data_IF_595641632886
#
_entry.id   IF_595641632886
#
_cell.length_a   1.000
_cell.length_b   1.000
_cell.length_c   1.000
_cell.angle_alpha   90.00
_cell.angle_beta   90.00
_cell.angle_gamma   90.00
#
_symmetry.space_group_name_H-M   'P 1'
#
loop_
_entity.id
_entity.type
_entity.pdbx_description
1 polymer ?
#
# COMPACT_ATOMS: atom_id res chain seq x y z
N UNK A 1 -4.25 -8.18 -11.52
CA UNK A 1 -3.47 -7.06 -10.99
C UNK A 1 -1.93 -7.69 -10.02
N UNK A 2 -1.63 -7.21 -9.65
CA UNK A 2 -0.13 -7.44 -8.58
C UNK A 2 0.14 -6.28 -8.05
N UNK A 3 0.01 -6.12 -6.70
CA UNK A 3 0.91 -4.91 -5.83
C UNK A 3 2.40 -5.39 -4.71
N UNK A 4 2.98 -4.44 -4.90
CA UNK A 4 3.60 -5.00 -3.56
C UNK A 4 3.43 -4.96 -2.42
N UNK A 5 3.50 -5.42 -1.10
CA UNK A 5 3.82 -4.86 0.16
C UNK A 5 4.35 -4.93 1.22
N UNK A 6 5.21 -4.02 2.26
CA UNK A 6 6.38 -4.57 2.50
C UNK A 6 5.94 -5.65 3.80
N UNK A 7 6.92 -6.59 4.15
CA UNK A 7 6.98 -7.29 5.60
C UNK A 7 8.25 -6.99 6.57
N UNK A 8 7.73 -6.47 7.64
CA UNK A 8 9.17 -6.54 8.66
C UNK A 8 9.87 -7.75 8.76
N UNK A 9 9.42 -8.76 8.15
CA UNK A 9 10.12 -10.01 8.55
C UNK A 9 10.77 -9.85 9.86
N UNK A 10 10.16 -9.71 11.43
CA UNK A 10 10.53 -9.72 12.20
C UNK A 10 9.98 -10.64 12.91
N UNK A 11 9.95 -12.07 12.58
CA UNK A 11 9.27 -13.08 12.91
C UNK A 11 9.96 -13.51 14.51
N UNK A 12 11.12 -13.51 14.37
CA UNK A 12 11.77 -14.30 15.29
C UNK A 12 11.86 -13.28 16.81
N UNK A 13 11.74 -13.70 18.14
CA UNK A 13 12.03 -12.28 18.80
C UNK A 13 13.40 -11.87 19.11
N UNK A 14 14.62 -12.74 18.76
CA UNK A 14 16.34 -12.56 18.50
C UNK A 14 16.51 -12.00 17.73
N UNK A 15 15.83 -11.49 16.41
CA UNK A 15 16.28 -10.55 15.81
C UNK A 15 15.32 -9.31 15.70
N UNK A 16 14.16 -9.27 16.45
CA UNK A 16 13.55 -8.30 16.99
C UNK A 16 14.11 -7.16 17.20
N UNK A 17 15.14 -6.78 18.39
CA UNK A 17 15.99 -5.82 18.45
C UNK A 17 17.22 -5.45 17.47
N UNK A 18 17.51 -6.11 16.45
CA UNK A 18 18.67 -5.84 16.25
C UNK A 18 18.39 -4.63 14.63
N UNK A 19 19.59 -3.89 15.03
CA UNK A 19 19.71 -2.83 13.65
C UNK A 19 20.14 -4.24 12.59
N UNK A 20 19.12 -3.20 11.37
CA UNK A 20 19.56 -4.33 9.89
C UNK A 20 18.01 -4.11 9.04
N UNK A 21 18.81 -4.55 7.80
CA UNK A 21 17.48 -4.30 6.83
C UNK A 21 16.92 -5.80 6.77
N UNK A 22 15.69 -5.67 7.74
CA UNK A 22 15.05 -6.95 7.68
C UNK A 22 13.78 -7.22 6.63
N UNK A 23 13.60 -6.15 6.35
CA UNK A 23 12.38 -5.82 5.38
C UNK A 23 12.22 -6.94 4.17
N UNK A 24 11.53 -7.31 4.09
CA UNK A 24 11.24 -8.39 2.56
C UNK A 24 9.97 -7.81 2.14
N UNK A 25 9.57 -7.84 0.95
CA UNK A 25 8.98 -7.30 -0.17
C UNK A 25 7.71 -8.30 -0.46
N UNK A 26 6.68 -8.09 -0.45
CA UNK A 26 5.70 -9.29 -1.03
C UNK A 26 4.46 -9.04 -2.13
N UNK A 27 4.70 -9.74 -2.90
CA UNK A 27 3.71 -9.52 -4.32
C UNK A 27 2.10 -10.05 -4.23
N UNK A 28 1.07 -9.30 -4.04
CA UNK A 28 0.08 -9.76 -4.00
C UNK A 28 -0.57 -9.83 -4.97
N UNK A 29 -0.70 -10.80 -5.67
CA UNK A 29 -1.84 -11.10 -6.75
C UNK A 29 -2.99 -10.91 -6.71
N UNK A 30 -3.58 -10.09 -7.36
CA UNK A 30 -5.48 -9.73 -6.96
C UNK A 30 -6.32 -10.18 -8.23
N UNK A 31 -6.97 -10.73 -8.08
CA UNK A 31 -7.99 -11.02 -9.41
C UNK A 31 -9.49 -10.39 -9.52
N UNK A 32 -10.37 -9.99 -10.26
CA UNK A 32 -11.03 -9.54 -10.04
C UNK A 32 -11.86 -9.96 -11.63
N UNK A 33 -12.01 -10.94 -11.77
CA UNK A 33 -12.16 -11.76 -13.31
C UNK A 33 -13.97 -12.15 -12.48
N UNK A 34 -14.75 -12.20 -13.30
CA UNK A 34 -15.77 -12.52 -12.90
C UNK A 34 -16.78 -11.65 -11.80
N UNK A 35 -16.17 -10.56 -12.25
CA UNK A 35 -17.19 -9.74 -11.24
C UNK A 35 -17.48 -9.94 -9.84
N UNK A 36 -16.46 -9.82 -9.05
CA UNK A 36 -17.21 -10.19 -7.54
C UNK A 36 -17.50 -9.21 -6.85
N UNK A 37 -19.21 -9.40 -6.29
CA UNK A 37 -19.14 -8.64 -5.01
C UNK A 37 -17.80 -7.82 -4.08
N UNK A 38 -18.09 -6.67 -3.56
CA UNK A 38 -17.08 -6.19 -2.56
C UNK A 38 -17.09 -6.95 -1.39
N UNK A 39 -17.61 -7.90 -1.20
CA UNK A 39 -17.21 -8.75 -0.18
C UNK A 39 -16.82 -10.14 -0.23
N UNK A 40 -17.04 -10.18 -1.55
CA UNK A 40 -15.78 -11.44 -2.18
C UNK A 40 -14.84 -11.64 -2.52
N UNK A 41 -14.53 -9.64 -2.79
CA UNK A 41 -13.38 -9.50 -2.98
C UNK A 41 -12.01 -9.15 -1.85
N UNK A 42 -13.44 -8.55 -0.89
CA UNK A 42 -12.53 -8.60 0.26
C UNK A 42 -11.71 -9.96 1.38
N UNK A 43 -12.75 -11.23 0.82
CA UNK A 43 -12.36 -12.50 1.05
C UNK A 43 -11.57 -12.87 0.67
N UNK A 44 -11.67 -13.17 -0.89
CA UNK A 44 -9.86 -13.42 -2.02
C UNK A 44 -8.86 -12.37 -1.29
N UNK A 45 -8.70 -11.15 -1.10
CA UNK A 45 -7.47 -10.39 -0.56
C UNK A 45 -6.86 -10.44 0.65
N UNK A 46 -7.79 -11.10 1.66
CA UNK A 46 -7.63 -11.51 3.17
C UNK A 46 -6.89 -13.14 2.49
N UNK A 47 -7.50 -14.07 2.21
CA UNK A 47 -7.33 -15.01 1.62
C UNK A 47 -5.68 -15.23 1.10
N UNK A 48 -5.69 -14.28 -0.05
CA UNK A 48 -4.58 -14.08 -1.07
C UNK A 48 -3.21 -13.50 0.09
N UNK A 49 -3.29 -12.51 0.69
CA UNK A 49 -2.49 -11.88 1.67
C UNK A 49 -2.38 -12.90 2.94
N UNK A 50 -3.08 -13.58 3.78
CA UNK A 50 -2.51 -14.56 4.52
C UNK A 50 -1.56 -15.65 3.97
N UNK A 51 -1.80 -16.19 2.65
CA UNK A 51 -1.16 -16.98 1.54
C UNK A 51 0.11 -16.71 1.51
N UNK A 52 0.37 -14.82 1.31
CA UNK A 52 1.79 -14.72 0.72
C UNK A 52 2.53 -14.62 2.37
N UNK A 53 1.68 -14.71 3.33
CA UNK A 53 2.39 -14.16 5.20
C UNK A 53 2.91 -15.57 5.06
N UNK A 54 2.51 -16.54 4.98
CA UNK A 54 3.14 -17.90 4.97
C UNK A 54 4.19 -18.51 4.12
N UNK A 55 4.40 -17.34 3.61
CA UNK A 55 5.83 -17.39 2.28
C UNK A 55 6.57 -16.62 3.02
N UNK A 56 6.40 -15.74 3.43
CA UNK A 56 7.16 -14.14 4.18
C UNK A 56 8.28 -14.20 3.94
N UNK A 57 9.20 -15.73 4.19
CA UNK A 57 10.27 -16.04 4.49
C UNK A 57 11.56 -15.86 3.35
N UNK A 58 10.75 -16.06 2.02
CA UNK A 58 11.10 -16.50 0.75
C UNK A 58 11.69 -14.66 0.22
N UNK A 59 12.51 -14.49 0.47
CA UNK A 59 13.00 -13.35 -0.22
C UNK A 59 12.80 -12.65 -1.78
N UNK A 60 11.97 -11.59 -1.91
CA UNK A 60 11.26 -10.94 -3.12
C UNK A 60 12.05 -11.59 -4.78
N UNK A 61 13.59 -11.16 -4.39
CA UNK A 61 14.85 -11.21 -5.34
C UNK A 61 14.64 -12.63 -5.96
N UNK A 62 14.28 -13.92 -5.35
CA UNK A 62 14.03 -15.10 -5.88
C UNK A 62 12.66 -15.41 -6.29
N UNK A 63 11.71 -14.47 -5.70
CA UNK A 63 10.60 -14.54 -7.09
C UNK A 63 10.96 -14.20 -8.64
N UNK A 64 11.71 -12.76 -8.27
CA UNK A 64 11.99 -12.39 -9.64
C UNK A 64 13.03 -12.85 -10.11
N UNK A 65 13.83 -13.76 -10.33
CA UNK A 65 14.85 -14.79 -10.79
C UNK A 65 13.98 -15.81 -11.44
N UNK A 66 13.14 -16.28 -10.66
CA UNK A 66 12.21 -17.66 -10.69
C UNK A 66 11.31 -17.34 -11.93
N UNK A 67 10.70 -16.17 -11.82
CA UNK A 67 9.67 -15.49 -13.26
C UNK A 67 10.50 -15.07 -14.17
N UNK A 68 11.43 -14.42 -14.17
CA UNK A 68 12.70 -13.82 -15.26
C UNK A 68 12.23 -13.30 -15.82
N UNK A 69 11.24 -12.25 -15.75
CA UNK A 69 10.63 -11.36 -15.98
C UNK A 69 12.09 -10.39 -17.13
N UNK A 70 11.63 -9.28 -18.34
CA UNK A 70 12.52 -8.50 -18.69
C UNK A 70 12.71 -7.44 -18.15
N UNK A 71 14.27 -7.63 -17.70
CA UNK A 71 14.50 -6.86 -17.14
C UNK A 71 14.60 -5.14 -17.45
N UNK A 72 14.13 -4.29 -17.00
CA UNK A 72 13.91 -2.99 -16.98
C UNK A 72 14.46 -1.99 -15.91
N UNK A 73 15.00 -1.20 -16.04
CA UNK A 73 15.94 0.01 -15.08
C UNK A 73 14.59 0.99 -14.52
N UNK A 74 13.60 0.90 -15.57
CA UNK A 74 12.88 2.37 -15.47
C UNK A 74 11.70 2.33 -14.46
N UNK A 75 11.28 -0.01 -14.64
CA UNK A 75 10.24 -0.17 -13.59
C UNK A 75 10.49 -1.23 -12.48
N UNK A 76 9.96 -1.33 -11.64
CA UNK A 76 9.99 -2.88 -10.88
C UNK A 76 9.39 -3.78 -11.30
N UNK A 77 10.22 -5.08 -11.37
CA UNK A 77 9.97 -6.31 -12.40
C UNK A 77 8.82 -7.60 -12.43
N UNK A 78 7.92 -6.73 -11.24
CA UNK A 78 6.65 -7.69 -11.25
C UNK A 78 5.24 -6.51 -10.53
N UNK A 79 5.25 -6.02 -9.99
CA UNK A 79 4.65 -4.90 -9.56
C UNK A 79 5.10 -3.67 -9.90
N UNK A 80 4.05 -2.76 -10.10
CA UNK A 80 4.91 -0.99 -10.26
C UNK A 80 4.08 -0.28 -8.83
N UNK A 81 2.60 -0.73 -8.27
CA UNK A 81 2.10 0.04 -6.83
C UNK A 81 2.67 -0.65 -5.99
N UNK A 82 2.89 0.25 -5.00
CA UNK A 82 3.45 -0.24 -3.55
C UNK A 82 2.34 0.36 -2.70
N UNK A 83 1.68 -0.64 -1.69
CA UNK A 83 0.73 -0.20 -0.41
C UNK A 83 1.60 -0.44 0.67
N UNK A 84 1.74 0.59 1.23
CA UNK A 84 2.39 0.26 2.49
C UNK A 84 1.51 0.76 3.98
N UNK A 85 0.71 -0.14 4.85
CA UNK A 85 0.89 -0.07 5.75
C UNK A 85 1.38 0.25 7.07
N UNK A 86 1.22 0.73 8.04
CA UNK A 86 1.95 1.09 9.13
C UNK A 86 1.19 1.86 10.29
N UNK A 87 0.82 0.34 11.50
CA UNK A 87 0.06 0.69 12.59
C UNK A 87 1.03 2.02 13.80
N UNK A 88 0.90 3.00 13.86
CA UNK A 88 1.63 3.45 14.93
C UNK A 88 1.42 3.05 16.26
N UNK A 89 2.67 2.65 16.65
CA UNK A 89 3.31 2.19 17.93
C UNK A 89 3.48 3.99 18.38
N UNK A 90 2.95 4.33 19.10
CA UNK A 90 3.05 5.65 19.80
C UNK A 90 4.38 6.20 19.94
N UNK A 91 4.89 7.28 18.80
CA UNK A 91 6.31 7.54 18.58
C UNK A 91 5.70 9.17 19.60
N UNK A 92 5.16 8.87 20.79
CA UNK A 92 5.08 10.22 21.52
C UNK A 92 6.38 10.53 22.12
N UNK A 93 6.93 11.50 21.92
CA UNK A 93 8.43 12.09 21.72
C UNK A 93 8.94 11.65 22.65
N UNK A 94 10.03 10.60 22.68
CA UNK A 94 10.88 10.03 24.14
C UNK A 94 11.36 11.25 24.40
N UNK A 95 11.36 11.79 25.50
CA UNK A 95 11.77 12.82 26.55
C UNK A 95 13.50 11.79 26.69
N UNK A 96 14.43 12.79 26.42
CA UNK A 96 15.89 11.99 26.35
C UNK A 96 16.22 12.92 27.35
N UNK A 97 16.09 12.85 28.93
CA UNK A 97 16.26 13.38 29.94
C UNK A 97 15.35 14.74 29.78
N UNK A 98 16.21 15.62 29.92
CA UNK A 98 15.87 17.24 29.91
C UNK A 98 15.75 17.87 28.58
N UNK A 99 15.81 16.98 27.45
CA UNK A 99 15.56 17.08 25.72
C UNK A 99 14.55 16.76 25.07
N UNK A 100 13.12 18.09 24.43
CA UNK A 100 12.45 17.80 23.39
C UNK A 100 13.13 17.46 22.37
N UNK A 101 12.48 16.19 21.61
CA UNK A 101 12.79 15.79 20.47
C UNK A 101 11.54 16.10 19.67
N UNK A 102 11.69 16.57 18.61
CA UNK A 102 10.40 16.89 17.98
C UNK A 102 10.77 16.30 16.11
N UNK A 103 10.21 15.14 15.47
CA UNK A 103 10.67 14.92 13.87
C UNK A 103 10.38 16.24 13.42
N UNK A 104 11.79 16.35 12.27
CA UNK A 104 11.45 17.42 10.90
C UNK A 104 11.01 16.41 10.27
N UNK A 105 10.06 17.23 9.12
CA UNK A 105 9.65 16.25 8.19
C UNK A 105 10.66 16.65 6.83
N UNK A 106 11.35 15.50 6.58
CA UNK A 106 12.23 15.08 5.65
C UNK A 106 11.38 15.18 3.98
N UNK A 107 11.28 15.84 3.17
CA UNK A 107 10.67 15.54 1.75
C UNK A 107 11.84 14.86 1.01
N UNK A 108 11.53 13.91 0.75
CA UNK A 108 12.19 12.59 -0.20
C UNK A 108 11.85 12.87 -1.47
N UNK A 109 12.35 13.41 -2.26
CA UNK A 109 11.90 13.89 -3.57
C UNK A 109 12.03 12.92 -4.46
N UNK A 110 12.37 11.52 -4.34
CA UNK A 110 12.66 10.24 -5.10
C UNK A 110 11.24 9.03 -4.81
N UNK A 111 10.58 8.85 -5.78
CA UNK A 111 10.04 7.44 -5.86
C UNK A 111 10.41 6.41 -6.28
N UNK A 112 10.16 5.16 -5.36
CA UNK A 112 10.81 4.05 -5.43
C UNK A 112 9.95 3.41 -6.68
N UNK A 113 9.17 3.35 -6.48
CA UNK A 113 8.12 3.29 -7.91
C UNK A 113 7.00 4.00 -8.73
N UNK A 114 6.17 3.58 -9.32
CA UNK A 114 5.67 4.50 -10.30
C UNK A 114 4.31 5.26 -9.26
N UNK A 115 3.88 4.19 -8.54
CA UNK A 115 2.52 5.06 -7.44
C UNK A 115 3.26 3.91 -5.44
N UNK A 116 3.19 4.87 -4.81
CA UNK A 116 3.16 4.35 -3.70
C UNK A 116 2.01 5.06 -2.75
N UNK A 117 0.97 4.05 -2.62
CA UNK A 117 0.08 4.48 -1.69
C UNK A 117 1.11 3.99 0.26
N UNK A 118 0.79 5.55 1.07
CA UNK A 118 1.32 4.76 2.50
C UNK A 118 0.08 5.19 2.91
N UNK A 119 -0.39 4.34 4.37
CA UNK A 119 -1.22 4.16 5.40
C UNK A 119 -1.22 4.01 6.39
N UNK A 120 -0.90 5.36 7.55
CA UNK A 120 -0.45 5.29 8.72
C UNK A 120 -2.00 5.11 9.49
N UNK A 121 -2.12 4.18 10.70
CA UNK A 121 -3.40 4.12 11.55
C UNK A 121 -2.75 4.96 13.44
N UNK A 122 -3.60 5.47 13.49
CA UNK A 122 -3.47 6.27 14.25
C UNK A 122 -4.37 6.97 15.46
N UNK A 123 -4.71 6.30 16.66
CA UNK A 123 -5.86 6.07 17.47
C UNK A 123 -6.96 5.73 16.35
N UNK A 124 -8.39 6.32 16.96
CA UNK A 124 -9.52 6.35 15.75
C UNK A 124 -9.26 6.89 14.14
N UNK A 125 -8.31 6.99 13.56
CA UNK A 125 -8.28 7.76 12.44
C UNK A 125 -7.11 7.16 11.85
N UNK A 126 -7.51 6.96 10.19
CA UNK A 126 -6.34 6.16 8.72
C UNK A 126 -5.78 7.43 8.39
N UNK A 127 -4.78 7.79 8.39
CA UNK A 127 -4.18 8.60 7.65
C UNK A 127 -2.86 8.21 6.39
N UNK A 128 -2.96 8.92 5.21
CA UNK A 128 -2.13 8.74 4.53
C UNK A 128 -1.56 9.54 3.22
N UNK A 129 -0.70 9.42 2.61
CA UNK A 129 -0.20 9.83 1.53
C UNK A 129 0.36 8.92 0.10
N UNK A 130 0.56 9.55 -1.15
CA UNK A 130 0.77 9.03 -2.12
C UNK A 130 2.61 9.84 -2.35
N UNK A 131 2.94 8.78 -2.57
CA UNK A 131 4.45 8.96 -3.18
C UNK A 131 4.27 8.68 -4.70
N UNK A 132 4.62 9.43 -5.39
CA UNK A 132 4.46 9.16 -7.12
C UNK A 132 5.60 9.27 -7.65
N UNK A 133 5.97 9.05 -8.80
CA UNK A 133 7.04 9.27 -10.32
C UNK A 133 6.43 10.27 -10.86
N UNK A 134 6.75 11.37 -10.80
CA UNK A 134 6.41 12.85 -11.53
C UNK A 134 6.60 12.80 -12.83
N UNK A 135 7.41 11.77 -13.52
CA UNK A 135 7.71 11.81 -14.98
C UNK A 135 6.07 10.96 -15.61
N UNK A 136 5.46 10.47 -14.53
CA UNK A 136 4.13 9.59 -15.10
C UNK A 136 2.91 10.28 -14.39
N UNK A 137 3.01 11.02 -13.30
CA UNK A 137 1.75 11.37 -12.54
C UNK A 137 1.96 13.23 -12.23
N UNK A 138 1.13 13.67 -12.74
CA UNK A 138 0.90 15.39 -12.26
C UNK A 138 0.05 15.29 -10.95
N UNK A 139 0.56 16.18 -10.18
CA UNK A 139 -0.14 16.15 -8.81
C UNK A 139 -1.73 16.19 -8.88
N UNK A 140 -2.17 17.14 -10.07
CA UNK A 140 -3.66 17.05 -10.27
C UNK A 140 -4.19 16.10 -10.03
N UNK A 141 -3.57 15.09 -10.91
CA UNK A 141 -4.10 13.14 -10.68
C UNK A 141 -4.13 12.79 -9.76
N UNK A 142 -3.01 13.03 -8.83
CA UNK A 142 -3.17 12.35 -7.28
C UNK A 142 -3.83 13.15 -6.60
N UNK A 143 -4.41 14.22 -6.65
CA UNK A 143 -5.38 14.37 -5.86
C UNK A 143 -6.81 13.81 -6.80
N UNK A 144 -7.39 13.87 -7.73
CA UNK A 144 -8.25 12.79 -8.29
C UNK A 144 -8.09 11.69 -7.24
N UNK A 145 -7.22 11.13 -7.68
CA UNK A 145 -7.25 9.72 -7.40
C UNK A 145 -6.98 9.22 -5.58
N UNK A 146 -6.77 10.46 -4.54
CA UNK A 146 -7.44 10.69 -3.26
C UNK A 146 -8.75 10.89 -3.20
N UNK A 147 -9.46 11.24 -4.53
CA UNK A 147 -10.96 11.24 -4.23
C UNK A 147 -11.27 9.99 -4.61
N UNK A 148 -11.01 9.33 -5.47
CA UNK A 148 -11.69 8.55 -6.07
C UNK A 148 -11.30 7.24 -4.67
N UNK A 149 -9.87 7.33 -4.42
CA UNK A 149 -10.02 6.37 -3.48
C UNK A 149 -11.34 6.82 -2.06
N UNK A 150 -11.69 7.66 -1.40
CA UNK A 150 -11.98 8.00 -0.16
C UNK A 150 -13.70 7.47 -1.09
N UNK A 151 -14.21 7.49 -2.06
CA UNK A 151 -14.85 7.25 -3.07
C UNK A 151 -15.57 5.84 -2.84
N UNK A 152 -14.60 5.30 -3.52
CA UNK A 152 -14.42 3.53 -2.71
C UNK A 152 -14.90 3.12 -1.71
N UNK A 153 -13.80 3.75 -0.63
CA UNK A 153 -14.21 3.58 0.83
C UNK A 153 -15.35 3.83 1.45
N UNK A 154 -16.14 4.43 0.75
CA UNK A 154 -17.52 4.82 1.17
C UNK A 154 -18.28 3.67 0.60
N UNK A 155 -18.27 3.28 -0.44
CA UNK A 155 -19.42 2.04 -1.14
C UNK A 155 -18.83 1.17 -0.71
N UNK A 156 -17.58 0.56 -0.03
CA UNK A 156 -17.42 -0.57 0.77
C UNK A 156 -17.72 -0.23 2.21
N UNK A 157 -18.52 0.72 2.59
CA UNK A 157 -18.68 1.17 3.93
C UNK A 157 -20.47 0.31 3.66
N UNK A 158 -21.21 0.96 2.32
CA UNK A 158 -22.62 1.15 2.07
C UNK A 158 -22.63 0.16 2.00
N UNK A 159 -22.73 -0.82 1.11
CA UNK A 159 -23.22 -1.94 0.52
C UNK A 159 -22.16 -2.86 0.09
N UNK A 160 -21.53 -4.14 1.02
CA UNK A 160 -20.58 -5.04 0.54
C UNK A 160 -21.33 -6.24 -0.73
N UNK A 161 -22.46 -5.91 -0.93
CA UNK A 161 -23.18 -6.86 -1.71
C UNK A 161 -22.90 -6.44 -3.43
N UNK A 162 -22.42 -4.77 -3.26
CA UNK A 162 -22.13 -3.81 -4.62
C UNK A 162 -21.46 -4.93 -5.41
N UNK A 163 -21.32 -5.18 -6.89
CA UNK A 163 -20.59 -5.23 -7.73
C UNK A 163 -19.32 -4.70 -7.68
N UNK A 164 -17.75 -5.33 -8.40
CA UNK A 164 -17.12 -4.12 -8.64
C UNK A 164 -16.64 -3.11 -9.55
N UNK A 165 -17.88 -3.89 -11.05
CA UNK A 165 -17.72 -2.81 -12.07
C UNK A 165 -18.95 -1.70 -11.41
N UNK A 166 -19.56 -2.15 -10.23
CA UNK A 166 -20.79 -0.69 -10.46
C UNK A 166 -20.29 0.56 -9.34
N UNK A 167 -19.13 0.06 -9.16
CA UNK A 167 -18.45 0.68 -8.30
C UNK A 167 -18.12 1.97 -8.66
N UNK A 168 -18.72 3.43 -8.20
CA UNK A 168 -18.23 4.82 -9.20
C UNK A 168 -17.82 5.04 -8.71
N UNK A 169 -16.11 5.65 -9.37
CA UNK A 169 -14.62 6.62 -8.86
C UNK A 169 -14.99 7.51 -8.76
N UNK A 170 -16.35 8.68 -9.36
CA UNK A 170 -16.59 9.57 -9.68
C UNK A 170 -17.52 10.00 -8.10
N UNK A 171 -17.42 11.16 -7.84
CA UNK A 171 -18.17 11.44 -7.06
C UNK A 171 -19.20 12.40 -7.45
N UNK A 172 -20.53 12.46 -6.52
CA UNK A 172 -21.66 12.84 -7.48
C UNK A 172 -21.25 14.24 -8.13
N UNK A 173 -20.25 15.46 -7.67
CA UNK A 173 -20.02 16.59 -8.25
C UNK A 173 -19.18 16.62 -9.55
N UNK A 174 -18.26 15.51 -9.72
CA UNK A 174 -17.69 14.99 -11.24
C UNK A 174 -18.17 14.13 -11.81
N UNK A 175 -19.84 13.80 -11.31
CA UNK A 175 -20.78 12.90 -12.16
C UNK A 175 -21.51 14.30 -12.78
N UNK A 176 -21.75 15.40 -12.13
CA UNK A 176 -22.59 16.56 -12.75
C UNK A 176 -21.82 17.41 -13.65
N UNK A 177 -20.72 17.21 -13.53
CA UNK A 177 -19.48 18.26 -14.28
C UNK A 177 -19.40 17.54 -15.93
N UNK A 178 -19.55 16.32 -16.19
CA UNK A 178 -19.94 15.36 -17.67
C UNK A 178 -21.24 15.59 -18.40
#
# INVERSE_FOLDING_TARGET
MVLGTPSANRNRKEIEPLIGFFVNTLALRTNLSGNPTIADFLSNVKETTLNAYSHQDLPFEYIVDAINPERNLSHSPIFQVMFVHQTSKDRSTKQGGNLSIMPIESHNRTAKFDLTLFMVESNDEVGGAFEFNTDLFLRKTIEKFISYFRTILKTFLDDTATKVDQISLLDKIEQERL
#
